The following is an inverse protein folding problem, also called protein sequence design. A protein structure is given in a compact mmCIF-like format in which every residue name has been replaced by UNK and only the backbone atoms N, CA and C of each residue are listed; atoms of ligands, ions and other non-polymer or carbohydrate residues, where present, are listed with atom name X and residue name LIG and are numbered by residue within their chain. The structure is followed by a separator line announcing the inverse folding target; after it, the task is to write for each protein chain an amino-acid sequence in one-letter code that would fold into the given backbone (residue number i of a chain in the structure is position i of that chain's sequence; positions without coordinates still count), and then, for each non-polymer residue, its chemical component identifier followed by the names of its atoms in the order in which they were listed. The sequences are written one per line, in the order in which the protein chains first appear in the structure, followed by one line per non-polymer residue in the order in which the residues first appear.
data_IF_477463089974
#
_entry.id   IF_477463089974
#
_cell.length_a   1.000
_cell.length_b   1.000
_cell.length_c   1.000
_cell.angle_alpha   90.00
_cell.angle_beta   90.00
_cell.angle_gamma   90.00
#
_symmetry.space_group_name_H-M   'P 1'
#
loop_
_entity.id
_entity.type
_entity.pdbx_description
1 polymer ?
#
# COMPACT_ATOMS: atom_id res chain seq x y z
N UNK A 1 63.82 -37.83 -24.39
CA UNK A 1 63.75 -36.07 -25.03
C UNK A 1 62.04 -36.24 -25.78
N UNK A 2 61.54 -36.89 -26.29
CA UNK A 2 60.91 -36.79 -26.59
C UNK A 2 59.28 -36.89 -25.69
N UNK A 3 59.32 -37.88 -24.34
CA UNK A 3 58.30 -37.48 -23.91
C UNK A 3 58.21 -36.48 -22.97
N UNK A 4 59.26 -35.45 -22.66
CA UNK A 4 59.63 -34.72 -21.63
C UNK A 4 58.77 -33.36 -22.92
N UNK A 5 58.85 -33.45 -23.69
CA UNK A 5 58.27 -32.30 -25.21
C UNK A 5 56.81 -31.97 -24.58
N UNK A 6 56.68 -33.67 -24.72
CA UNK A 6 54.65 -33.92 -24.86
C UNK A 6 54.18 -33.56 -23.72
N UNK A 7 55.11 -33.75 -22.36
CA UNK A 7 54.70 -32.78 -21.07
C UNK A 7 54.20 -31.77 -21.06
N UNK A 8 55.71 -31.22 -21.26
CA UNK A 8 55.39 -29.57 -21.73
C UNK A 8 54.09 -28.88 -22.23
N UNK A 9 53.79 -29.78 -23.51
CA UNK A 9 53.08 -29.29 -24.27
C UNK A 9 51.30 -30.02 -23.81
N UNK A 10 51.13 -30.74 -23.01
CA UNK A 10 50.04 -31.08 -21.81
C UNK A 10 50.00 -29.91 -20.63
N UNK A 11 51.44 -30.14 -20.28
CA UNK A 11 51.21 -28.62 -19.21
C UNK A 11 50.43 -27.50 -19.36
N UNK A 12 51.12 -26.64 -20.87
CA UNK A 12 50.88 -25.82 -21.78
C UNK A 12 48.75 -25.63 -22.24
N UNK A 13 48.68 -26.42 -22.60
CA UNK A 13 47.45 -27.29 -22.63
C UNK A 13 46.34 -27.11 -21.59
N UNK A 14 46.80 -27.56 -20.17
CA UNK A 14 45.68 -27.09 -18.77
C UNK A 14 46.05 -25.98 -18.45
N UNK A 15 47.34 -24.96 -18.43
CA UNK A 15 47.28 -24.04 -18.55
C UNK A 15 46.23 -22.90 -19.27
N UNK A 16 46.54 -22.97 -20.30
CA UNK A 16 45.06 -22.63 -21.33
C UNK A 16 43.44 -22.65 -20.38
N UNK A 17 43.65 -24.13 -20.42
CA UNK A 17 42.12 -24.39 -19.89
C UNK A 17 41.70 -23.92 -18.33
N UNK A 18 42.99 -23.54 -17.54
CA UNK A 18 43.02 -23.03 -16.48
C UNK A 18 42.36 -21.66 -16.42
N UNK A 19 43.18 -20.50 -17.39
CA UNK A 19 43.00 -19.39 -17.56
C UNK A 19 41.33 -19.46 -18.17
N UNK A 20 41.38 -19.69 -19.33
CA UNK A 20 39.44 -20.23 -19.79
C UNK A 20 38.61 -19.94 -19.01
N UNK A 21 38.49 -21.05 -17.86
CA UNK A 21 37.62 -21.48 -16.84
C UNK A 21 37.82 -20.36 -15.56
N UNK A 22 39.18 -19.48 -15.41
CA UNK A 22 38.70 -18.52 -14.33
C UNK A 22 38.16 -17.37 -15.43
N UNK A 23 38.28 -17.04 -16.85
CA UNK A 23 37.79 -15.94 -17.49
C UNK A 23 35.90 -16.23 -17.48
N UNK A 24 36.05 -17.81 -17.55
CA UNK A 24 34.42 -18.08 -17.87
C UNK A 24 34.05 -17.73 -16.12
N UNK A 25 34.36 -18.19 -15.14
CA UNK A 25 34.37 -17.86 -13.82
C UNK A 25 33.83 -16.28 -13.65
N UNK A 26 34.72 -15.47 -13.55
CA UNK A 26 35.18 -14.18 -13.48
C UNK A 26 33.33 -13.45 -13.92
N UNK A 27 33.26 -14.16 -15.21
CA UNK A 27 32.32 -13.41 -16.70
C UNK A 27 30.75 -14.23 -15.30
N UNK A 28 30.63 -14.76 -15.40
CA UNK A 28 29.46 -15.53 -14.68
C UNK A 28 29.42 -14.51 -12.99
N UNK A 29 29.97 -14.93 -12.51
CA UNK A 29 30.30 -13.54 -11.03
C UNK A 29 29.95 -12.63 -11.31
N UNK A 30 29.96 -11.61 -12.21
CA UNK A 30 29.82 -10.81 -12.72
C UNK A 30 28.64 -10.64 -13.18
N UNK A 31 27.73 -11.47 -13.61
CA UNK A 31 26.37 -11.54 -14.24
C UNK A 31 25.55 -12.09 -12.95
N UNK A 32 25.62 -12.85 -11.80
CA UNK A 32 25.47 -13.00 -10.76
C UNK A 32 25.22 -11.64 -9.50
N UNK A 33 25.87 -10.93 -9.66
CA UNK A 33 25.76 -9.89 -9.02
C UNK A 33 24.76 -8.96 -9.92
N UNK A 34 24.80 -9.01 -11.18
CA UNK A 34 23.67 -8.00 -12.45
C UNK A 34 22.21 -8.61 -11.23
N UNK A 35 22.26 -10.32 -11.44
CA UNK A 35 20.69 -10.77 -11.24
C UNK A 35 20.39 -10.41 -9.99
N UNK A 36 21.49 -10.59 -9.05
CA UNK A 36 21.36 -9.85 -7.54
C UNK A 36 20.58 -8.43 -7.35
N UNK A 37 21.12 -7.26 -8.00
CA UNK A 37 20.60 -6.13 -7.89
C UNK A 37 19.48 -6.25 -8.63
N UNK A 38 19.56 -6.55 -9.62
CA UNK A 38 17.55 -6.87 -10.36
C UNK A 38 17.01 -7.28 -9.43
N UNK A 39 17.03 -8.38 -9.02
CA UNK A 39 16.08 -8.81 -7.49
C UNK A 39 15.78 -8.29 -6.35
N UNK A 40 16.96 -6.95 -5.84
CA UNK A 40 16.32 -6.22 -4.81
C UNK A 40 15.94 -5.33 -5.58
N UNK A 41 15.74 -4.58 -6.43
CA UNK A 41 14.95 -3.40 -7.46
C UNK A 41 13.81 -4.52 -7.63
N UNK A 42 13.57 -5.48 -8.03
CA UNK A 42 11.78 -6.22 -7.99
C UNK A 42 11.51 -6.22 -6.47
N UNK A 43 11.91 -6.62 -5.84
CA UNK A 43 11.45 -6.70 -4.19
C UNK A 43 11.24 -5.31 -3.59
N UNK A 44 11.95 -4.20 -4.07
CA UNK A 44 11.55 -2.75 -3.27
C UNK A 44 10.16 -2.29 -4.29
N UNK A 45 10.21 -2.88 -5.48
CA UNK A 45 8.92 -2.33 -6.27
C UNK A 45 7.75 -3.44 -5.47
N UNK A 46 7.60 -4.68 -5.25
CA UNK A 46 6.77 -5.59 -5.07
C UNK A 46 6.14 -4.81 -3.58
N UNK A 47 7.22 -4.54 -2.36
CA UNK A 47 7.02 -3.77 -1.77
C UNK A 47 5.72 -2.39 -1.75
N UNK A 48 6.29 -1.39 -2.80
CA UNK A 48 6.03 -0.55 -3.63
C UNK A 48 4.32 -0.73 -3.48
N UNK A 49 4.42 -1.71 -4.96
CA UNK A 49 2.59 -1.88 -4.96
C UNK A 49 1.75 -2.43 -3.61
N UNK A 50 2.42 -2.86 -2.89
CA UNK A 50 1.74 -3.92 -1.75
C UNK A 50 1.35 -2.62 -0.87
N UNK A 51 1.57 -1.70 -1.19
CA UNK A 51 1.62 -0.44 -0.10
C UNK A 51 0.29 0.41 -0.74
N UNK A 52 0.64 0.49 -1.93
CA UNK A 52 -0.08 1.15 -3.09
C UNK A 52 -1.58 0.44 -2.96
N UNK A 53 -1.80 -1.09 -2.95
CA UNK A 53 -3.19 -2.38 -2.99
C UNK A 53 -3.69 -1.66 -1.73
N UNK A 54 -3.02 -1.76 -0.42
CA UNK A 54 -3.25 -1.74 0.90
C UNK A 54 -4.15 0.05 0.57
N UNK A 55 -3.45 0.44 0.71
CA UNK A 55 -4.14 1.87 0.68
C UNK A 55 -5.57 2.01 -0.61
N UNK A 56 -5.32 1.37 -1.71
CA UNK A 56 -6.78 1.30 -2.55
C UNK A 56 -7.88 0.16 -1.45
N UNK A 57 -7.50 -0.61 -0.78
CA UNK A 57 -8.53 -1.68 -0.15
C UNK A 57 -8.76 -0.52 0.43
N UNK A 58 -8.35 0.00 1.15
CA UNK A 58 -8.53 0.96 2.68
C UNK A 58 -9.82 1.88 2.31
N UNK A 59 -9.52 2.48 1.13
CA UNK A 59 -10.44 3.15 0.00
C UNK A 59 -11.51 2.71 -0.25
N UNK A 60 -11.68 1.88 -1.03
CA UNK A 60 -12.68 0.71 -1.32
C UNK A 60 -13.81 0.34 -0.18
N UNK A 61 -13.08 -0.25 0.97
CA UNK A 61 -13.59 -0.44 2.22
C UNK A 61 -14.64 1.04 2.43
N UNK A 62 -13.92 2.24 2.35
CA UNK A 62 -14.45 3.20 2.82
C UNK A 62 -16.21 3.75 2.26
N UNK A 63 -15.62 3.43 0.42
CA UNK A 63 -16.69 4.19 0.00
C UNK A 63 -17.51 2.70 0.01
N UNK A 64 -17.22 2.03 0.29
CA UNK A 64 -18.98 0.99 0.44
C UNK A 64 -19.38 0.98 1.81
N UNK A 65 -18.50 1.84 3.23
CA UNK A 65 -19.22 1.61 3.94
C UNK A 65 -20.18 3.35 3.53
N UNK A 66 -20.06 4.39 2.92
CA UNK A 66 -20.59 5.30 2.28
C UNK A 66 -22.15 5.25 1.59
N UNK A 67 -21.40 4.04 0.78
CA UNK A 67 -22.95 3.27 0.04
C UNK A 67 -23.55 2.87 0.85
N UNK A 68 -23.62 1.81 2.08
CA UNK A 68 -24.31 1.50 2.85
C UNK A 68 -24.91 2.53 3.78
N UNK A 69 -24.29 3.56 4.07
CA UNK A 69 -24.90 4.46 4.56
C UNK A 69 -26.09 4.99 3.52
N UNK A 70 -25.54 5.68 2.46
CA UNK A 70 -26.62 6.10 1.68
C UNK A 70 -27.93 5.10 1.32
N UNK A 71 -28.00 3.86 1.31
CA UNK A 71 -28.85 3.14 0.86
C UNK A 71 -29.63 2.49 2.01
N UNK A 72 -29.05 3.17 3.20
CA UNK A 72 -30.41 3.19 4.42
C UNK A 72 -30.85 4.71 4.58
N UNK A 73 -30.33 5.54 4.40
CA UNK A 73 -31.06 7.23 4.11
C UNK A 73 -29.92 7.32 5.32
N UNK A 74 -29.31 6.84 5.90
CA UNK A 74 -28.89 7.47 7.49
C UNK A 74 -27.60 7.89 7.26
N UNK A 75 -26.78 8.44 5.71
CA UNK A 75 -25.69 9.08 5.56
C UNK A 75 -25.42 10.46 6.14
N UNK A 76 -26.63 11.25 5.80
CA UNK A 76 -26.25 12.71 6.82
C UNK A 76 -26.52 12.29 8.14
N UNK A 77 -27.31 11.83 9.13
CA UNK A 77 -26.71 11.33 10.10
C UNK A 77 -25.43 10.83 10.61
N UNK A 78 -24.68 9.82 9.72
CA UNK A 78 -24.12 9.60 10.00
C UNK A 78 -22.76 10.76 9.82
N UNK A 79 -22.67 11.81 8.57
CA UNK A 79 -21.71 12.43 8.78
C UNK A 79 -21.86 13.73 9.69
N UNK A 80 -23.37 14.16 9.72
CA UNK A 80 -23.50 15.10 10.91
C UNK A 80 -22.60 14.68 12.59
N UNK A 81 -23.23 13.21 13.10
CA UNK A 81 -22.31 12.40 13.86
C UNK A 81 -20.79 12.54 13.87
N UNK A 82 -20.07 12.41 12.68
CA UNK A 82 -18.66 12.55 12.62
C UNK A 82 -18.33 14.36 12.73
N UNK A 83 -18.76 15.35 12.27
CA UNK A 83 -18.81 16.80 12.45
C UNK A 83 -18.45 16.99 13.55
N UNK A 84 -19.72 16.27 14.71
CA UNK A 84 -19.93 16.72 15.97
C UNK A 84 -19.79 15.77 17.13
N UNK A 85 -18.72 14.67 16.74
CA UNK A 85 -18.23 13.43 17.60
C UNK A 85 -17.15 14.23 18.42
N UNK A 86 -16.29 15.58 18.20
CA UNK A 86 -15.42 16.28 19.05
C UNK A 86 -16.36 16.96 20.28
N UNK A 87 -17.39 18.03 19.63
CA UNK A 87 -18.50 18.63 20.49
C UNK A 87 -19.11 18.41 21.09
N UNK A 88 -19.64 17.07 21.12
CA UNK A 88 -20.58 16.41 22.32
C UNK A 88 -21.69 17.21 22.17
N UNK A 89 -22.31 17.76 21.44
CA UNK A 89 -22.97 17.87 20.56
C UNK A 89 -24.19 17.05 19.49
N UNK A 90 -25.20 16.76 20.44
CA UNK A 90 -26.21 16.06 19.80
C UNK A 90 -26.76 17.24 18.73
N UNK A 91 -27.22 16.69 17.48
CA UNK A 91 -27.66 17.32 16.41
C UNK A 91 -28.99 17.43 16.64
N UNK A 92 -29.99 18.53 16.14
CA UNK A 92 -31.25 18.57 16.56
C UNK A 92 -31.90 17.31 15.70
N UNK A 93 -31.75 16.90 14.47
CA UNK A 93 -32.64 16.04 13.67
C UNK A 93 -32.11 14.83 14.59
N UNK A 94 -31.15 14.53 15.18
CA UNK A 94 -30.96 13.53 16.19
C UNK A 94 -31.27 13.14 17.90
N UNK A 95 -31.75 14.10 17.93
CA UNK A 95 -32.62 14.31 19.25
C UNK A 95 -33.80 13.93 19.13
N UNK A 96 -34.59 13.08 20.48
CA UNK A 96 -36.06 12.67 20.69
C UNK A 96 -36.59 13.73 20.03
N UNK A 97 -38.46 13.51 19.16
CA UNK A 97 -38.67 13.76 18.71
C UNK A 97 -40.16 15.18 19.42
N UNK A 98 -39.79 14.20 20.68
CA UNK A 98 -40.41 15.53 21.97
C UNK A 98 -39.39 16.88 22.02
N UNK A 99 -38.65 16.56 21.71
CA UNK A 99 -37.13 17.38 22.22
C UNK A 99 -37.46 18.46 20.86
N UNK A 100 -37.92 17.81 19.78
CA UNK A 100 -37.75 18.63 18.59
C UNK A 100 -38.68 19.07 18.36
N UNK A 101 -40.30 18.81 18.99
CA UNK A 101 -41.92 19.72 18.65
C UNK A 101 -41.55 20.93 19.68
N UNK A 102 -40.96 20.67 21.34
CA UNK A 102 -40.94 21.98 22.28
C UNK A 102 -39.88 22.92 21.41
N UNK A 103 -39.04 22.55 21.43
CA UNK A 103 -38.07 23.58 20.99
C UNK A 103 -38.28 24.67 19.58
N UNK A 104 -39.58 23.69 18.59
CA UNK A 104 -39.72 24.38 17.71
C UNK A 104 -40.73 25.54 18.49
N UNK A 105 -41.93 25.13 19.31
CA UNK A 105 -42.63 25.65 19.76
C UNK A 105 -42.21 26.56 20.79
N UNK A 106 -41.21 26.66 21.54
CA UNK A 106 -40.56 27.98 22.03
C UNK A 106 -40.21 28.48 21.08
N UNK A 107 -39.77 28.62 20.08
CA UNK A 107 -39.24 29.34 19.05
C UNK A 107 -40.10 30.35 18.54
N UNK A 108 -41.55 29.75 18.61
CA UNK A 108 -42.78 30.43 17.91
C UNK A 108 -43.42 31.61 19.01
N UNK A 109 -43.17 30.91 20.70
CA UNK A 109 -44.19 31.42 21.10
C UNK A 109 -42.93 33.09 21.59
N UNK A 110 -42.28 33.12 21.22
CA UNK A 110 -41.11 34.39 21.24
C UNK A 110 -41.49 35.31 20.19
N UNK A 111 -42.39 34.92 18.94
CA UNK A 111 -42.19 35.44 18.08
C UNK A 111 -43.85 36.50 17.65
N UNK A 112 -44.74 36.04 19.37
CA UNK A 112 -46.19 36.68 19.37
C UNK A 112 -46.25 37.63 20.53
N UNK A 113 -45.04 38.01 20.65
CA UNK A 113 -44.48 39.50 21.74
C UNK A 113 -44.58 40.56 21.26
N UNK A 114 -44.87 40.64 19.81
CA UNK A 114 -44.68 42.34 18.73
C UNK A 114 -45.76 43.19 18.54
#
# INVERSE_FOLDING_TARGET
MFEHNEILRKFDSVEQLFSNLIEITAKSTLKLSDIEERIISIEERILSIENWLWRYEKKFADQEKVMKMLSKNSLIDGLVRYKYFSSKIVPFHLQSREYQESSMRSARDDDEDE
#
